data_IF_161384684314
#
_entry.id   IF_161384684314
#
_cell.length_a   1.000
_cell.length_b   1.000
_cell.length_c   1.000
_cell.angle_alpha   90.00
_cell.angle_beta   90.00
_cell.angle_gamma   90.00
#
_symmetry.space_group_name_H-M   'P 1'
#
loop_
_entity.id
_entity.type
_entity.pdbx_description
1 polymer ?
#
# COMPACT_ATOMS: atom_id res chain seq x y z
N UNK A 1 4.49 -16.29 1.24
CA UNK A 1 4.60 -16.40 -0.70
C UNK A 1 3.52 -15.70 -0.99
N UNK A 2 3.02 -14.90 -1.43
CA UNK A 2 1.63 -14.46 -1.72
C UNK A 2 0.94 -15.12 -3.19
N UNK A 3 -0.19 -15.59 -3.16
CA UNK A 3 -0.95 -16.65 -3.86
C UNK A 3 -0.46 -15.32 -5.40
N UNK A 4 -0.61 -16.41 -6.54
CA UNK A 4 -0.09 -16.06 -8.12
C UNK A 4 -1.58 -14.75 -8.21
N UNK A 5 -1.41 -14.08 -8.94
CA UNK A 5 -2.81 -13.06 -9.13
C UNK A 5 -3.50 -13.92 -10.40
N UNK A 6 -2.75 -14.84 -11.08
CA UNK A 6 -3.32 -15.84 -12.46
C UNK A 6 -4.49 -16.60 -11.73
N UNK A 7 -4.52 -16.82 -10.32
CA UNK A 7 -5.13 -17.82 -9.72
C UNK A 7 -6.96 -17.16 -9.59
N UNK A 8 -6.78 -15.73 -9.46
CA UNK A 8 -8.27 -15.04 -9.23
C UNK A 8 -8.57 -14.34 -10.56
N UNK A 9 -7.40 -14.07 -12.02
CA UNK A 9 -7.62 -12.79 -12.54
C UNK A 9 -6.50 -13.70 -13.85
N UNK A 10 -6.95 -12.91 -15.24
CA UNK A 10 -5.77 -12.71 -15.86
C UNK A 10 -5.22 -12.02 -15.96
N UNK A 11 -5.34 -10.81 -15.47
CA UNK A 11 -5.03 -9.40 -15.49
C UNK A 11 -4.66 -9.18 -13.71
N UNK A 12 -3.69 -8.35 -13.77
CA UNK A 12 -4.01 -7.45 -12.24
C UNK A 12 -5.25 -6.15 -12.29
N UNK A 13 -5.61 -5.48 -13.22
CA UNK A 13 -6.73 -4.52 -13.52
C UNK A 13 -7.61 -5.22 -13.75
N UNK A 14 -7.89 -6.86 -13.95
CA UNK A 14 -9.09 -7.50 -13.96
C UNK A 14 -9.55 -7.65 -11.72
N UNK A 15 -8.47 -8.03 -11.36
CA UNK A 15 -7.92 -8.34 -9.86
C UNK A 15 -8.69 -6.89 -9.06
N UNK A 16 -8.09 -5.72 -9.65
CA UNK A 16 -8.39 -4.59 -8.63
C UNK A 16 -9.46 -4.25 -9.37
N UNK A 17 -10.32 -3.97 -10.06
CA UNK A 17 -11.61 -4.26 -10.60
C UNK A 17 -12.31 -5.37 -9.85
N UNK A 18 -12.15 -6.26 -9.34
CA UNK A 18 -13.19 -7.25 -8.67
C UNK A 18 -13.34 -6.79 -7.50
N UNK A 19 -11.93 -6.50 -6.96
CA UNK A 19 -11.67 -6.05 -5.74
C UNK A 19 -12.60 -4.78 -5.40
N UNK A 20 -12.30 -3.41 -6.04
CA UNK A 20 -13.18 -2.29 -5.67
C UNK A 20 -15.19 -2.09 -5.95
N UNK A 21 -15.31 -3.53 -6.83
CA UNK A 21 -16.59 -4.18 -6.76
C UNK A 21 -16.87 -4.87 -5.17
N UNK A 22 -16.11 -5.42 -4.83
CA UNK A 22 -16.22 -6.14 -3.73
C UNK A 22 -16.32 -4.98 -2.30
N UNK A 23 -15.47 -3.82 -2.46
CA UNK A 23 -15.72 -2.82 -1.41
C UNK A 23 -16.68 -1.82 -1.50
N UNK A 24 -17.48 -1.86 -3.07
CA UNK A 24 -18.61 -0.86 -2.99
C UNK A 24 -19.48 -0.63 -2.47
N UNK A 25 -20.33 -1.77 -1.59
CA UNK A 25 -21.46 -1.76 -0.67
C UNK A 25 -20.69 -1.33 0.81
N UNK A 26 -19.71 -1.44 1.18
CA UNK A 26 -19.28 -0.77 2.35
C UNK A 26 -18.98 0.63 2.04
N UNK A 27 -17.95 1.03 1.10
CA UNK A 27 -18.25 2.59 0.58
C UNK A 27 -18.89 3.03 0.52
N UNK A 28 -20.02 2.99 -0.15
CA UNK A 28 -21.47 3.63 -0.59
C UNK A 28 -22.56 3.72 1.11
N UNK A 29 -21.89 2.66 1.72
CA UNK A 29 -22.67 2.42 3.60
C UNK A 29 -22.10 3.60 4.13
N UNK A 30 -20.80 4.01 3.92
CA UNK A 30 -19.85 4.78 5.04
C UNK A 30 -19.24 3.69 6.00
N UNK A 31 -19.08 2.47 5.92
CA UNK A 31 -18.19 1.30 6.79
C UNK A 31 -17.21 1.28 6.33
N UNK A 32 -16.93 1.83 5.11
CA UNK A 32 -15.28 1.36 4.82
C UNK A 32 -14.36 2.74 5.60
N UNK A 33 -13.44 2.20 6.45
CA UNK A 33 -12.43 3.52 7.16
C UNK A 33 -11.38 3.78 5.92
N UNK A 34 -10.63 2.62 5.39
CA UNK A 34 -9.91 2.40 4.68
C UNK A 34 -9.21 1.30 4.07
N UNK A 35 -8.59 1.04 3.04
CA UNK A 35 -7.84 0.09 2.51
C UNK A 35 -6.66 -0.07 2.69
N UNK A 36 -6.01 -0.83 3.73
CA UNK A 36 -4.56 -1.51 4.59
C UNK A 36 -3.91 -1.87 3.00
N UNK A 37 -2.78 -1.40 2.76
CA UNK A 37 -1.75 -1.92 1.70
C UNK A 37 -0.74 -2.36 2.25
N UNK A 38 -0.48 -3.11 2.77
CA UNK A 38 0.76 -4.10 3.39
C UNK A 38 1.78 -4.45 2.78
N UNK A 39 2.79 -4.08 2.55
CA UNK A 39 3.78 -4.18 1.82
C UNK A 39 4.88 -5.55 2.61
N UNK A 40 5.46 -6.76 1.95
CA UNK A 40 6.17 -7.53 2.40
C UNK A 40 7.65 -6.87 2.96
N UNK A 41 8.46 -7.52 4.13
CA UNK A 41 9.73 -6.70 4.58
C UNK A 41 10.76 -6.31 3.59
N UNK A 42 11.02 -7.50 2.17
CA UNK A 42 12.01 -7.16 1.23
C UNK A 42 11.67 -5.36 0.52
N UNK A 43 10.29 -5.34 0.71
CA UNK A 43 10.42 -3.92 -0.52
C UNK A 43 10.95 -3.08 0.29
N UNK A 44 11.81 -2.32 -0.21
CA UNK A 44 12.66 -1.40 0.14
C UNK A 44 12.33 -0.13 -0.63
N UNK A 45 12.98 1.23 0.01
CA UNK A 45 12.80 2.11 -0.38
C UNK A 45 13.56 2.37 -1.93
N UNK A 46 12.98 2.41 -3.04
CA UNK A 46 13.45 2.47 -4.47
C UNK A 46 12.60 2.95 -5.39
N UNK A 47 12.72 3.64 -6.65
CA UNK A 47 12.50 4.44 -7.52
C UNK A 47 11.17 2.83 -8.32
N UNK A 48 11.22 2.10 -8.27
CA UNK A 48 10.65 0.98 -9.24
C UNK A 48 9.36 0.50 -7.88
N UNK A 49 9.82 0.73 -6.39
CA UNK A 49 8.56 0.31 -5.50
C UNK A 49 7.59 1.42 -5.19
N UNK A 50 8.28 3.00 -5.96
CA UNK A 50 7.51 4.28 -5.14
C UNK A 50 7.05 4.26 -6.51
N UNK A 51 7.27 3.78 -7.69
CA UNK A 51 6.03 3.47 -8.87
C UNK A 51 5.21 2.66 -8.76
N UNK A 52 5.44 1.76 -8.13
CA UNK A 52 4.58 0.57 -7.63
C UNK A 52 3.40 1.05 -6.90
N UNK A 53 3.86 1.50 -5.99
CA UNK A 53 2.71 2.61 -4.40
C UNK A 53 1.87 3.31 -5.06
N UNK A 54 2.65 3.95 -6.35
CA UNK A 54 1.71 4.99 -7.35
C UNK A 54 0.33 4.60 -7.96
N UNK A 55 0.69 2.91 -8.67
CA UNK A 55 -0.03 2.49 -9.47
C UNK A 55 -0.94 1.96 -8.67
N UNK A 56 -1.00 1.63 -7.43
CA UNK A 56 -1.59 1.00 -6.64
C UNK A 56 -2.44 1.99 -5.81
N UNK A 57 -1.67 3.25 -5.98
CA UNK A 57 -2.99 4.36 -5.41
C UNK A 57 -3.80 4.95 -6.61
N UNK A 58 -3.52 5.05 -7.39
CA UNK A 58 -4.18 5.05 -9.00
C UNK A 58 -5.51 4.39 -8.63
N UNK A 59 -4.96 3.22 -9.02
CA UNK A 59 -6.17 2.10 -8.84
C UNK A 59 -7.02 1.83 -7.64
N UNK A 60 -6.86 2.56 -6.61
CA UNK A 60 -7.05 2.31 -5.48
C UNK A 60 -7.99 4.40 -5.35
N UNK A 61 -8.08 4.98 -6.40
CA UNK A 61 -8.62 6.52 -5.96
C UNK A 61 -9.66 6.50 -5.42
N UNK A 62 -10.73 6.26 -5.33
CA UNK A 62 -11.78 6.05 -4.92
C UNK A 62 -12.19 5.61 -3.43
N UNK A 63 -10.90 5.15 -2.59
CA UNK A 63 -10.94 4.53 -1.68
C UNK A 63 -9.75 5.38 -0.60
N UNK A 64 -10.14 5.60 0.11
CA UNK A 64 -8.85 5.78 1.41
C UNK A 64 -7.76 4.29 1.19
N UNK A 65 -6.79 5.24 1.13
CA UNK A 65 -5.75 4.33 1.12
C UNK A 65 -4.79 4.22 1.84
N UNK A 66 -4.13 3.64 2.87
CA UNK A 66 -2.95 2.82 4.01
C UNK A 66 -1.78 2.51 3.47
N UNK A 67 -1.08 3.14 4.12
CA UNK A 67 -0.04 1.56 3.69
C UNK A 67 0.90 1.48 4.82
N UNK A 68 1.35 -0.16 4.81
CA UNK A 68 1.93 -0.28 6.18
C UNK A 68 3.40 -1.05 5.30
N UNK A 69 4.47 -0.11 5.53
CA UNK A 69 6.09 -0.51 5.35
C UNK A 69 6.54 -1.36 6.89
N UNK A 70 7.05 -2.44 5.94
CA UNK A 70 8.38 -3.63 6.70
C UNK A 70 9.68 -3.20 6.95
N UNK A 71 10.16 -2.73 5.67
CA UNK A 71 11.48 -2.07 5.21
C UNK A 71 12.15 -1.26 5.85
N UNK A 72 12.98 -0.54 6.73
CA UNK A 72 13.65 -0.60 7.32
C UNK A 72 13.87 0.87 6.78
N UNK A 73 14.56 0.74 5.45
CA UNK A 73 14.85 1.62 4.33
C UNK A 73 14.10 2.98 4.36
N UNK A 74 12.86 3.20 3.99
CA UNK A 74 11.47 3.59 4.03
C UNK A 74 11.40 4.94 5.53
N UNK A 75 12.57 4.63 5.95
CA UNK A 75 12.28 5.52 7.94
C UNK A 75 13.88 5.82 8.25
N UNK A 76 14.44 5.44 7.32
CA UNK A 76 16.11 5.91 7.57
C UNK A 76 16.39 7.59 7.42
N UNK A 77 17.49 7.77 8.47
CA UNK A 77 17.79 9.40 8.10
C UNK A 77 17.43 10.02 6.96
N UNK A 78 18.10 9.28 6.03
CA UNK A 78 18.21 9.95 4.60
C UNK A 78 16.79 9.92 3.41
N UNK A 79 16.13 9.11 3.82
CA UNK A 79 14.88 8.87 3.38
C UNK A 79 13.51 9.64 4.09
N UNK A 80 13.57 9.42 5.15
CA UNK A 80 12.45 9.53 6.24
C UNK A 80 11.04 11.16 5.98
N UNK A 81 11.82 11.97 5.69
CA UNK A 81 11.45 13.43 5.27
C UNK A 81 10.66 13.12 4.17
N UNK A 82 11.70 12.44 3.12
CA UNK A 82 10.73 12.41 1.34
C UNK A 82 9.60 11.60 1.60
N UNK A 83 10.26 10.45 2.34
CA UNK A 83 8.90 9.65 2.26
C UNK A 83 7.82 9.87 3.16
N UNK A 84 7.78 10.76 4.02
CA UNK A 84 6.46 11.02 4.74
C UNK A 84 5.80 12.20 3.43
N UNK A 85 6.75 13.03 3.07
CA UNK A 85 6.29 14.13 2.27
C UNK A 85 5.24 13.39 0.91
N UNK A 86 6.17 12.41 0.35
CA UNK A 86 5.64 11.57 -0.77
C UNK A 86 4.24 11.30 -0.17
N UNK A 87 4.10 10.41 0.83
CA UNK A 87 2.64 10.17 1.55
C UNK A 87 2.01 10.94 1.63
N UNK A 88 2.04 11.97 2.31
CA UNK A 88 1.14 13.03 2.21
C UNK A 88 0.37 14.01 0.84
N UNK A 89 1.87 13.81 -0.13
CA UNK A 89 1.54 14.73 -1.39
C UNK A 89 0.50 13.55 -2.25
N UNK A 90 -0.05 12.83 -1.66
CA UNK A 90 -0.44 11.09 -2.56
C UNK A 90 -1.68 10.85 -1.45
N UNK A 91 -1.95 11.73 -0.92
CA UNK A 91 -2.79 11.29 0.31
C UNK A 91 -3.13 9.98 0.47
N UNK A 92 -1.80 9.24 0.61
CA UNK A 92 -1.58 8.51 1.78
C UNK A 92 -1.41 8.07 3.13
N UNK A 93 -2.46 7.38 3.79
CA UNK A 93 -2.33 7.33 5.23
C UNK A 93 -0.71 6.57 5.66
N UNK A 94 -0.38 6.74 6.32
CA UNK A 94 0.91 5.92 7.00
C UNK A 94 0.57 5.14 8.12
N UNK A 95 0.36 3.95 8.03
CA UNK A 95 0.23 2.97 9.00
C UNK A 95 1.44 3.17 10.20
N UNK A 96 0.99 3.83 11.04
CA UNK A 96 1.93 3.54 12.66
C UNK A 96 2.30 1.90 12.98
N UNK A 97 3.36 0.91 12.26
CA UNK A 97 3.32 -0.10 13.20
C UNK A 97 4.05 -0.30 14.51
N UNK A 98 3.38 -0.92 15.46
CA UNK A 98 4.40 -1.09 16.56
C UNK A 98 4.51 -3.54 16.97
N UNK A 99 6.08 -2.85 15.71
CA UNK A 99 6.51 -4.35 15.97
C UNK A 99 8.01 -4.71 16.28
N UNK A 100 8.23 -6.16 16.07
CA UNK A 100 8.93 -6.28 17.28
C UNK A 100 9.97 -5.53 16.65
N UNK A 101 10.92 -4.72 17.08
CA UNK A 101 12.44 -4.26 17.11
C UNK A 101 13.58 -5.06 16.45
N UNK A 102 13.79 -6.03 15.45
CA UNK A 102 14.95 -6.64 15.36
C UNK A 102 15.46 -6.19 14.85
N UNK A 103 16.82 -5.65 15.25
CA UNK A 103 17.88 -5.18 14.52
C UNK A 103 18.28 -6.35 13.62
N UNK A 104 18.68 -5.57 12.32
CA UNK A 104 19.20 -6.81 10.79
C UNK A 104 18.23 -7.56 10.23
N UNK A 105 17.48 -6.76 9.28
CA UNK A 105 17.17 -7.05 8.16
C UNK A 105 17.85 -6.02 6.97
#
# INVERSE_FOLDING_TARGET
LHADYKTFADTRQELFDQFKNMLEPLHTQKKLAMVLVQFPPWFDCNAQNIKYILYVRQQLQAFPMCVEFRHQSWFSDAFKEQTLAFLTEHQIIHAVVDEPQVKDG
#
